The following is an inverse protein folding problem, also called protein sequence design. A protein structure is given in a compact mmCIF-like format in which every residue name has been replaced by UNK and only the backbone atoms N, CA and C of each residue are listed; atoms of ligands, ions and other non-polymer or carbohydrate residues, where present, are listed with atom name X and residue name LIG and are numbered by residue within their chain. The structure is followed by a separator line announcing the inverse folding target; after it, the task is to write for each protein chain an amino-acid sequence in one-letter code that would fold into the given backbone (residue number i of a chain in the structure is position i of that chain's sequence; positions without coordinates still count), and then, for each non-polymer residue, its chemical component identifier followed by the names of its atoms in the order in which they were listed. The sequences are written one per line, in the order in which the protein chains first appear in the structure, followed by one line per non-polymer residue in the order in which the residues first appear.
data_IF_121635301055
#
_entry.id   IF_121635301055
#
_cell.length_a   1.000
_cell.length_b   1.000
_cell.length_c   1.000
_cell.angle_alpha   90.00
_cell.angle_beta   90.00
_cell.angle_gamma   90.00
#
_symmetry.space_group_name_H-M   'P 1'
#
loop_
_entity.id
_entity.type
_entity.pdbx_description
1 polymer ?
#
# COMPACT_ATOMS: atom_id res chain seq x y z
N UNK A 1 -15.83 0.22 -5.35
CA UNK A 1 -15.28 1.53 -5.78
C UNK A 1 -16.03 2.72 -5.77
N UNK A 2 -17.10 2.66 -6.28
CA UNK A 2 -17.56 4.25 -6.48
C UNK A 2 -18.44 4.95 -5.08
N UNK A 3 -18.97 3.81 -4.13
CA UNK A 3 -19.58 3.95 -3.03
C UNK A 3 -18.71 4.41 -2.14
N UNK A 4 -17.31 4.08 -1.94
CA UNK A 4 -15.80 4.35 -1.03
C UNK A 4 -15.89 6.25 -1.04
N UNK A 5 -16.29 6.20 0.36
CA UNK A 5 -15.85 7.82 0.72
C UNK A 5 -14.92 7.62 2.02
N UNK A 6 -14.14 8.76 2.02
CA UNK A 6 -13.56 8.69 3.12
C UNK A 6 -13.63 9.03 4.39
N UNK A 7 -13.43 8.69 5.45
CA UNK A 7 -13.64 8.85 6.80
C UNK A 7 -13.35 10.23 7.10
N UNK A 8 -13.24 10.94 8.36
CA UNK A 8 -12.81 12.28 8.70
C UNK A 8 -10.78 11.83 9.29
N UNK A 9 -10.41 10.74 9.10
CA UNK A 9 -9.22 10.27 10.08
C UNK A 9 -8.50 10.31 8.47
N UNK A 10 -9.04 9.40 7.59
CA UNK A 10 -8.61 9.45 6.21
C UNK A 10 -8.71 10.90 5.40
N UNK A 11 -9.41 11.30 5.54
CA UNK A 11 -9.57 12.92 5.08
C UNK A 11 -8.57 13.99 5.47
N UNK A 12 -8.08 13.61 7.05
CA UNK A 12 -6.85 14.44 7.42
C UNK A 12 -5.20 13.65 7.06
N UNK A 13 -5.60 12.67 6.74
CA UNK A 13 -4.14 12.05 6.10
C UNK A 13 -4.11 12.25 5.19
N UNK A 14 -5.32 12.34 4.03
CA UNK A 14 -5.28 12.96 2.36
C UNK A 14 -4.32 14.42 2.53
N UNK A 15 -5.05 15.85 3.66
CA UNK A 15 -4.74 16.61 4.03
C UNK A 15 -2.95 17.02 4.32
N UNK A 16 -2.56 15.79 5.03
CA UNK A 16 -1.63 15.96 5.49
C UNK A 16 -0.37 15.69 4.75
N UNK A 17 -0.85 14.92 3.55
CA UNK A 17 0.25 14.50 2.87
C UNK A 17 0.07 15.11 1.18
N UNK A 18 -0.72 16.17 1.18
CA UNK A 18 -1.17 16.95 -0.21
C UNK A 18 0.63 17.51 -0.79
N UNK A 19 1.18 17.93 0.32
CA UNK A 19 2.51 18.13 0.03
C UNK A 19 3.51 16.92 -1.11
N UNK A 20 2.72 16.06 -1.42
CA UNK A 20 3.19 15.03 -2.19
C UNK A 20 2.88 14.75 -3.31
N UNK A 21 3.69 14.40 -3.94
CA UNK A 21 3.68 13.92 -5.40
C UNK A 21 3.63 12.92 -5.72
N UNK A 22 2.27 12.01 -6.43
CA UNK A 22 2.15 10.33 -6.38
C UNK A 22 2.19 10.61 -7.67
N UNK A 23 3.33 8.97 -8.05
CA UNK A 23 3.67 8.48 -9.39
C UNK A 23 3.24 7.35 -9.54
N UNK A 24 2.98 6.90 -10.52
CA UNK A 24 2.67 5.56 -11.06
C UNK A 24 4.14 5.04 -11.68
N UNK A 25 4.65 4.32 -11.64
CA UNK A 25 6.05 3.54 -11.74
C UNK A 25 5.93 2.11 -12.01
N UNK A 26 6.37 2.15 -12.99
CA UNK A 26 6.46 0.38 -13.40
C UNK A 26 7.51 0.08 -12.26
N UNK A 27 6.83 -1.13 -11.81
CA UNK A 27 7.86 -2.11 -10.64
C UNK A 27 8.99 -2.39 -10.80
N UNK A 28 9.98 -2.04 -10.17
CA UNK A 28 11.41 -2.46 -10.86
C UNK A 28 12.81 -2.25 -9.45
N UNK A 29 13.94 -2.55 -9.75
CA UNK A 29 14.78 -2.05 -8.61
C UNK A 29 15.35 -0.81 -9.38
N UNK A 30 15.62 0.06 -8.20
CA UNK A 30 16.21 1.55 -7.84
C UNK A 30 17.24 1.23 -6.97
N UNK A 31 18.61 1.80 -6.92
CA UNK A 31 19.23 1.92 -5.37
C UNK A 31 18.39 2.91 -4.50
N UNK A 32 17.52 3.98 -5.12
CA UNK A 32 16.56 4.56 -4.05
C UNK A 32 15.65 3.25 -3.53
N UNK A 33 15.13 2.80 -4.44
CA UNK A 33 13.33 2.44 -4.39
C UNK A 33 14.25 0.99 -3.06
N UNK A 34 15.32 0.25 -3.00
CA UNK A 34 15.88 -0.63 -2.18
C UNK A 34 16.70 -0.37 -1.09
N UNK A 35 17.12 1.05 -0.84
CA UNK A 35 17.71 1.73 0.13
C UNK A 35 16.70 2.39 0.95
N UNK A 36 15.54 2.80 0.34
CA UNK A 36 14.08 3.29 1.54
C UNK A 36 13.82 1.66 1.89
N UNK A 37 13.48 1.25 0.96
CA UNK A 37 13.02 -0.61 1.94
C UNK A 37 13.88 -0.97 2.92
N UNK A 38 15.34 -1.14 2.88
CA UNK A 38 15.78 -1.73 3.43
C UNK A 38 15.71 -0.81 4.86
N UNK A 39 15.82 0.46 4.49
CA UNK A 39 15.71 1.61 5.96
C UNK A 39 14.29 0.90 6.79
N UNK A 40 13.02 0.55 5.71
CA UNK A 40 11.92 0.81 6.61
C UNK A 40 11.94 -1.02 6.92
N UNK A 41 12.93 -1.58 6.14
CA UNK A 41 12.16 -3.41 7.54
C UNK A 41 13.55 -3.56 8.81
N UNK A 42 14.57 -2.40 8.95
CA UNK A 42 15.68 -2.69 9.97
C UNK A 42 14.75 -1.66 10.81
N UNK A 43 13.45 -0.63 11.07
CA UNK A 43 12.48 -0.22 11.30
C UNK A 43 12.06 -0.71 12.12
N UNK A 44 11.39 -1.82 10.92
CA UNK A 44 9.64 -2.60 11.44
C UNK A 44 10.07 -3.80 11.79
N UNK A 45 11.26 -4.71 11.34
CA UNK A 45 11.27 -5.83 11.46
C UNK A 45 12.52 -6.47 11.54
N UNK A 46 13.42 -5.51 12.91
CA UNK A 46 14.61 -6.09 13.12
C UNK A 46 14.18 -7.46 13.93
N UNK A 47 15.52 -8.02 13.72
CA UNK A 47 15.47 -9.69 14.16
C UNK A 47 14.06 -10.59 13.75
N UNK A 48 13.94 -10.18 12.29
CA UNK A 48 12.84 -11.34 11.45
C UNK A 48 13.46 -11.60 10.38
N UNK A 49 14.67 -11.91 10.02
CA UNK A 49 15.26 -12.49 8.88
C UNK A 49 14.88 -11.98 7.83
N UNK A 50 14.23 -10.99 7.17
CA UNK A 50 14.47 -10.06 6.47
C UNK A 50 15.18 -9.17 6.12
N UNK A 51 16.08 -8.73 7.17
CA UNK A 51 16.89 -7.75 7.28
C UNK A 51 18.45 -7.84 6.56
N UNK A 52 18.48 -8.78 5.89
CA UNK A 52 19.62 -9.27 4.48
C UNK A 52 18.62 -9.11 2.95
N UNK A 53 17.95 -8.95 3.23
CA UNK A 53 17.00 -8.84 1.66
C UNK A 53 17.98 -7.72 0.42
N UNK A 54 18.40 -9.04 -0.37
CA UNK A 54 19.50 -8.05 -1.14
C UNK A 54 18.68 -7.34 -2.55
N UNK A 55 19.21 -7.53 -3.63
CA UNK A 55 18.41 -6.87 -4.90
C UNK A 55 17.52 -7.69 -5.33
N UNK A 56 17.64 -9.19 -5.37
CA UNK A 56 17.28 -10.53 -5.70
C UNK A 56 15.91 -10.53 -5.17
N UNK A 57 16.32 -10.25 -3.65
CA UNK A 57 15.37 -10.56 -3.00
C UNK A 57 13.90 -9.33 -2.72
N UNK A 58 14.64 -8.20 -3.33
CA UNK A 58 13.67 -7.20 -3.44
C UNK A 58 12.40 -6.97 -4.34
N UNK A 59 13.44 -7.52 -5.47
CA UNK A 59 12.67 -8.12 -6.95
C UNK A 59 11.75 -8.89 -6.53
N UNK A 60 12.47 -10.15 -6.51
CA UNK A 60 10.79 -11.61 -6.50
C UNK A 60 9.89 -10.71 -5.31
N UNK A 61 10.42 -10.45 -4.24
CA UNK A 61 8.74 -10.08 -3.49
C UNK A 61 8.26 -8.95 -3.64
N UNK A 62 8.43 -7.93 -4.44
CA UNK A 62 7.75 -6.36 -4.68
C UNK A 62 7.26 -6.43 -6.34
N UNK A 63 7.68 -7.86 -7.31
CA UNK A 63 6.93 -8.08 -8.51
C UNK A 63 7.18 -9.31 -8.82
N UNK A 64 5.30 -9.56 -9.70
CA UNK A 64 4.72 -10.99 -9.71
C UNK A 64 4.98 -10.93 -10.93
N UNK A 65 5.75 -12.25 -11.72
CA UNK A 65 5.98 -12.17 -13.35
C UNK A 65 4.43 -12.37 -13.97
N UNK A 66 3.61 -12.77 -13.08
CA UNK A 66 2.07 -13.20 -13.44
C UNK A 66 1.03 -11.69 -13.15
N UNK A 67 1.71 -10.65 -12.85
CA UNK A 67 1.00 -9.65 -12.85
C UNK A 67 1.62 -8.35 -12.72
N UNK A 68 0.53 -7.42 -13.74
CA UNK A 68 1.22 -6.22 -13.72
C UNK A 68 1.22 -5.58 -12.30
N UNK A 69 2.50 -5.68 -11.97
CA UNK A 69 3.07 -4.38 -11.10
C UNK A 69 3.43 -3.02 -11.32
N UNK A 70 2.65 -2.12 -10.37
CA UNK A 70 2.92 -0.21 -10.07
C UNK A 70 3.41 -0.53 -8.79
N UNK A 71 4.33 0.39 -8.96
CA UNK A 71 4.77 0.94 -7.46
C UNK A 71 4.34 2.89 -7.94
N UNK A 72 3.29 2.60 -7.00
CA UNK A 72 3.08 4.00 -6.33
C UNK A 72 3.43 4.64 -5.27
N UNK A 73 4.79 5.49 -6.17
CA UNK A 73 5.82 6.51 -5.69
C UNK A 73 4.78 7.79 -4.69
N UNK A 74 5.26 8.00 -3.23
CA UNK A 74 4.81 9.41 -2.91
C UNK A 74 5.99 9.89 -2.74
N UNK A 75 5.98 11.11 -3.37
CA UNK A 75 7.30 12.00 -3.34
C UNK A 75 7.61 13.14 -2.93
N UNK A 76 8.33 14.15 -1.53
CA UNK A 76 8.38 15.40 -1.00
C UNK A 76 9.47 15.75 -2.44
N UNK A 77 9.12 16.85 -3.22
CA UNK A 77 10.47 17.25 -4.06
C UNK A 77 10.86 15.92 -4.71
N UNK A 78 12.19 15.99 -4.82
CA UNK A 78 13.05 14.66 -5.12
C UNK A 78 13.21 13.43 -3.95
N UNK A 79 12.45 13.97 -3.27
CA UNK A 79 12.94 12.38 -2.12
C UNK A 79 11.75 11.26 -2.25
N UNK A 80 12.26 10.09 -2.38
CA UNK A 80 11.35 9.26 -2.21
C UNK A 80 11.17 8.79 -0.91
N UNK A 81 9.67 9.31 -0.05
CA UNK A 81 9.10 8.76 1.00
C UNK A 81 8.56 7.46 1.26
N UNK A 82 7.92 6.94 -0.39
CA UNK A 82 7.20 6.22 0.43
C UNK A 82 6.54 5.19 -1.14
N UNK A 83 6.19 4.14 -0.87
CA UNK A 83 5.85 2.83 -2.04
C UNK A 83 4.52 2.33 -1.69
N UNK A 84 4.01 2.35 -2.71
CA UNK A 84 2.76 1.12 -2.48
C UNK A 84 2.70 0.17 -3.68
N UNK A 85 2.97 -0.86 -3.42
CA UNK A 85 2.67 -2.11 -4.11
C UNK A 85 1.91 -2.35 -4.68
N UNK A 86 1.33 -2.52 -5.53
CA UNK A 86 -0.04 -2.39 -6.77
C UNK A 86 -0.23 -3.57 -7.52
N UNK A 87 -0.58 -4.50 -7.31
CA UNK A 87 -1.12 -5.19 -8.67
C UNK A 87 -2.41 -4.99 -9.21
N UNK A 88 -2.37 -4.74 -10.28
CA UNK A 88 -3.28 -4.13 -10.88
C UNK A 88 -3.49 -5.19 -12.14
N UNK A 89 -5.23 -5.75 -11.84
CA UNK A 89 -5.91 -6.35 -13.00
C UNK A 89 -7.46 -5.60 -13.22
N UNK A 90 -7.97 -6.58 -14.49
CA UNK A 90 -9.19 -5.63 -14.80
C UNK A 90 -10.35 -6.01 -13.62
N UNK A 91 -10.34 -7.23 -12.56
CA UNK A 91 -11.06 -7.46 -11.56
C UNK A 91 -11.11 -6.76 -10.31
N UNK A 92 -9.69 -5.94 -10.20
CA UNK A 92 -9.38 -5.33 -8.83
C UNK A 92 -8.05 -4.41 -9.19
N UNK A 93 -7.35 -4.02 -8.01
CA UNK A 93 -6.56 -3.79 -7.14
C UNK A 93 -5.84 -4.52 -6.18
N UNK A 94 -4.94 -5.34 -6.03
CA UNK A 94 -4.33 -5.21 -5.21
C UNK A 94 -3.45 -4.78 -4.28
N UNK A 95 -3.51 -4.23 -2.93
CA UNK A 95 -2.93 -3.16 -2.14
C UNK A 95 -1.42 -4.84 -1.48
N UNK A 96 -0.68 -5.01 -2.20
CA UNK A 96 0.63 -6.01 -1.83
C UNK A 96 0.71 -5.31 -0.74
N UNK A 97 2.07 -4.27 -0.27
CA UNK A 97 2.79 -3.92 0.51
C UNK A 97 3.22 -2.59 0.39
N UNK A 98 3.24 -1.95 1.81
CA UNK A 98 3.43 -0.72 1.78
C UNK A 98 4.67 -0.58 2.56
N UNK A 99 5.92 0.24 1.87
CA UNK A 99 6.97 0.48 2.42
C UNK A 99 7.28 1.73 2.69
N UNK A 100 7.70 2.57 3.74
CA UNK A 100 7.99 4.17 3.35
C UNK A 100 9.40 4.72 4.72
N UNK A 101 9.85 5.73 4.70
CA UNK A 101 10.34 6.24 5.67
C UNK A 101 10.02 6.34 6.80
N UNK A 102 10.81 5.82 7.79
CA UNK A 102 10.69 5.66 8.96
C UNK A 102 10.18 6.95 10.08
N UNK A 103 11.19 7.76 9.54
CA UNK A 103 11.09 9.14 10.01
C UNK A 103 9.86 9.78 10.15
N UNK A 104 9.18 9.17 8.76
CA UNK A 104 7.70 9.64 8.62
C UNK A 104 5.82 9.54 9.34
N UNK A 105 6.70 8.90 9.99
CA UNK A 105 5.50 7.91 11.12
C UNK A 105 4.33 9.48 11.25
N UNK A 106 4.43 10.60 11.35
CA UNK A 106 3.46 11.31 11.75
C UNK A 106 2.49 11.65 10.70
N UNK A 107 3.15 11.04 9.30
CA UNK A 107 2.44 11.23 7.93
C UNK A 107 1.05 9.77 7.72
N UNK A 108 1.31 8.97 8.35
CA UNK A 108 0.48 7.93 8.05
C UNK A 108 0.48 7.07 6.64
N UNK A 109 2.00 7.33 6.28
CA UNK A 109 1.74 6.53 4.94
C UNK A 109 1.51 5.48 4.33
N UNK A 110 1.20 4.37 5.41
CA UNK A 110 0.56 2.98 5.37
C UNK A 110 -0.77 3.26 4.82
N UNK A 111 -1.81 4.47 5.34
CA UNK A 111 -2.94 4.51 5.15
C UNK A 111 -2.98 5.24 3.59
N UNK A 112 -2.08 6.34 3.97
CA UNK A 112 -2.19 7.06 2.67
C UNK A 112 -1.92 6.56 1.29
N UNK A 113 -1.08 5.48 0.99
CA UNK A 113 -1.03 4.08 0.06
C UNK A 113 -2.27 3.85 -0.39
N UNK A 114 -2.87 3.11 0.27
CA UNK A 114 -3.75 2.93 0.13
C UNK A 114 -5.40 3.78 -0.39
N UNK A 115 -5.56 4.43 0.12
CA UNK A 115 -6.16 5.97 -0.25
C UNK A 115 -5.72 6.33 -1.45
N UNK A 116 -4.34 6.40 -2.06
CA UNK A 116 -3.70 5.83 -3.24
C UNK A 116 -4.25 5.05 -4.41
N UNK A 117 -4.25 3.91 -3.95
CA UNK A 117 -4.91 2.64 -4.68
C UNK A 117 -6.23 2.86 -4.71
N UNK A 118 -7.02 3.49 -3.82
CA UNK A 118 -8.52 3.48 -4.11
C UNK A 118 -8.83 4.87 -5.28
N UNK A 119 -8.17 5.87 -5.14
CA UNK A 119 -8.04 6.94 -6.38
C UNK A 119 -7.50 6.35 -7.47
N UNK A 120 -6.60 5.42 -7.73
CA UNK A 120 -6.20 4.51 -8.83
C UNK A 120 -7.27 4.09 -9.30
N UNK A 121 -8.10 3.12 -8.26
CA UNK A 121 -9.23 1.68 -8.87
C UNK A 121 -10.15 2.72 -9.78
N UNK A 122 -10.56 4.05 -9.21
CA UNK A 122 -11.47 4.74 -9.81
C UNK A 122 -11.66 5.62 -10.48
N UNK A 123 -10.14 6.19 -10.70
CA UNK A 123 -9.55 6.75 -12.44
C UNK A 123 -9.51 5.99 -13.47
N UNK A 124 -9.29 4.33 -13.01
CA UNK A 124 -9.36 3.56 -13.97
C UNK A 124 -10.61 2.63 -14.23
N UNK A 125 -11.50 2.95 -13.16
CA UNK A 125 -12.98 2.17 -13.64
C UNK A 125 -13.12 0.75 -13.14
N UNK A 126 -12.14 0.40 -12.15
CA UNK A 126 -11.56 -0.65 -11.79
C UNK A 126 -12.70 -0.67 -10.38
N UNK A 127 -13.12 -2.03 -10.25
CA UNK A 127 -14.52 -1.84 -9.16
C UNK A 127 -14.01 -2.83 -7.77
N UNK A 128 -12.81 -3.18 -6.95
CA UNK A 128 -12.67 -3.41 -6.19
C UNK A 128 -10.85 -3.16 -5.65
N UNK A 129 -10.87 -2.88 -4.58
CA UNK A 129 -9.28 -3.27 -4.14
C UNK A 129 -9.15 -3.88 -2.91
N UNK A 130 -8.46 -5.11 -3.16
CA UNK A 130 -8.05 -5.85 -2.24
C UNK A 130 -7.11 -5.71 -1.29
N UNK A 131 -7.25 -5.11 0.05
CA UNK A 131 -6.09 -5.19 1.07
C UNK A 131 -5.82 -5.85 1.71
N UNK A 132 -5.62 -7.54 1.01
CA UNK A 132 -5.17 -8.83 1.47
C UNK A 132 -5.97 -9.23 2.84
N UNK A 133 -4.73 -9.88 4.02
CA UNK A 133 -5.37 -10.50 4.85
C UNK A 133 -5.79 -9.65 5.97
N UNK A 134 -6.58 -10.09 6.77
CA UNK A 134 -6.89 -9.26 8.19
C UNK A 134 -6.96 -10.40 8.99
N UNK A 135 -6.84 -10.11 10.19
CA UNK A 135 -7.08 -10.81 11.51
C UNK A 135 -7.92 -10.11 12.80
N UNK A 136 -9.00 -10.19 12.64
CA UNK A 136 -9.71 -9.58 13.70
C UNK A 136 -8.99 -9.42 15.18
N UNK A 137 -9.12 -7.65 15.72
CA UNK A 137 -8.40 -7.97 16.99
C UNK A 137 -6.58 -7.39 17.01
N UNK A 138 -6.30 -7.90 15.60
CA UNK A 138 -4.68 -7.75 15.39
C UNK A 138 -4.51 -6.18 15.23
N UNK A 139 -3.39 -5.58 15.81
CA UNK A 139 -3.52 -3.63 15.95
C UNK A 139 -2.56 -3.75 14.79
N UNK A 140 -2.01 -4.60 14.18
CA UNK A 140 -1.29 -4.05 12.60
C UNK A 140 -2.23 -4.53 11.79
N UNK A 141 -3.17 -4.69 11.79
CA UNK A 141 -4.62 -5.05 10.72
C UNK A 141 -6.13 -4.26 10.67
N UNK A 142 -6.33 -3.82 11.89
CA UNK A 142 -7.30 -3.34 12.07
C UNK A 142 -7.67 -2.36 11.52
N UNK A 143 -6.80 -1.30 11.09
CA UNK A 143 -7.09 -0.38 10.46
C UNK A 143 -7.69 -0.64 9.14
N UNK A 144 -7.68 -1.37 8.63
CA UNK A 144 -8.50 -1.88 7.30
C UNK A 144 -9.95 -2.18 7.51
N UNK A 145 -10.34 -2.41 8.73
CA UNK A 145 -11.75 -2.23 8.80
C UNK A 145 -12.56 -0.84 8.61
N UNK A 146 -11.76 0.49 8.39
CA UNK A 146 -12.46 1.31 8.16
C UNK A 146 -12.64 2.04 6.77
N UNK A 147 -11.90 1.09 5.63
CA UNK A 147 -12.03 1.33 4.57
C UNK A 147 -13.37 0.86 3.94
N UNK A 148 -14.65 1.45 4.29
CA UNK A 148 -15.95 1.10 4.33
C UNK A 148 -16.67 1.64 3.01
N UNK A 149 -17.44 0.65 2.06
CA UNK A 149 -18.09 -0.15 2.28
C UNK A 149 -16.58 -1.29 2.02
N UNK A 150 -16.94 -1.96 3.44
CA UNK A 150 -15.67 -3.22 3.20
C UNK A 150 -16.39 -5.09 2.89
N UNK A 151 -15.86 -5.50 2.23
CA UNK A 151 -16.70 -7.11 2.46
C UNK A 151 -14.97 -7.90 2.77
N UNK A 152 -15.62 -9.00 3.29
CA UNK A 152 -14.37 -10.49 4.14
C UNK A 152 -15.13 -11.34 3.19
N UNK A 153 -13.35 -12.20 2.98
CA UNK A 153 -14.21 -14.00 2.32
C UNK A 153 -13.53 -14.51 3.39
N UNK A 154 -15.17 -15.16 3.27
CA UNK A 154 -15.01 -16.26 4.55
C UNK A 154 -15.82 -17.50 4.05
N UNK A 155 -15.04 -18.38 3.92
CA UNK A 155 -15.76 -19.75 3.58
C UNK A 155 -15.86 -19.73 2.55
N UNK A 156 -14.95 -19.00 1.30
CA UNK A 156 -15.02 -18.88 0.16
C UNK A 156 -16.39 -17.98 -0.57
N UNK A 157 -17.36 -17.57 0.37
CA UNK A 157 -17.86 -16.30 0.14
C UNK A 157 -17.69 -14.67 0.61
N UNK A 158 -17.89 -13.58 -0.48
CA UNK A 158 -17.76 -12.50 -0.37
C UNK A 158 -19.12 -11.96 0.49
N UNK A 159 -18.96 -11.43 2.19
CA UNK A 159 -19.49 -10.72 2.99
C UNK A 159 -19.14 -9.41 3.52
N UNK A 160 -20.38 -8.57 3.29
CA UNK A 160 -19.98 -7.56 3.67
C UNK A 160 -19.93 -6.97 4.89
N UNK A 161 -18.87 -6.37 5.54
CA UNK A 161 -18.60 -6.07 7.08
C UNK A 161 -19.18 -4.99 7.46
N UNK A 162 -20.01 -4.83 8.75
CA UNK A 162 -20.60 -3.72 9.08
C UNK A 162 -19.81 -2.61 9.76
#
# INVERSE_FOLDING_TARGET
MAAFAPDRTQRRCLTRNADLTVIEAQAGFTHERHALYRRYLHARHSGGGMDAADADDFQRFLSAPWSPTLFVEFRQRDRLLGIAVTDVTLAGVSAVYTFFDPDEGSRSLGTFGILQQVALAKRRGIPYVYLGFWIAGHPKMDYKRRFKPLEIRKLGRWIAMP
#
